data_IF_193069661106
#
_entry.id   IF_193069661106
#
_cell.length_a   1.000
_cell.length_b   1.000
_cell.length_c   1.000
_cell.angle_alpha   90.00
_cell.angle_beta   90.00
_cell.angle_gamma   90.00
#
_symmetry.space_group_name_H-M   'P 1'
#
loop_
_entity.id
_entity.type
_entity.pdbx_description
1 polymer ?
#
# COMPACT_ATOMS: atom_id res chain seq x y z
N UNK A 1 -35.31 8.01 -56.02
CA UNK A 1 -35.76 7.99 -54.98
C UNK A 1 -34.83 8.17 -53.85
N UNK A 2 -35.09 9.14 -53.29
CA UNK A 2 -34.33 9.73 -51.83
C UNK A 2 -34.13 8.88 -51.13
N UNK A 3 -32.75 7.87 -50.80
CA UNK A 3 -32.12 7.61 -49.68
C UNK A 3 -31.51 8.30 -48.98
N UNK A 4 -32.04 9.02 -47.75
CA UNK A 4 -32.07 9.76 -47.01
C UNK A 4 -30.96 10.61 -47.09
N UNK A 5 -30.11 12.17 -47.63
CA UNK A 5 -29.18 12.54 -47.44
C UNK A 5 -28.43 13.35 -45.87
N UNK A 6 -27.90 12.53 -45.34
CA UNK A 6 -27.54 13.22 -43.63
C UNK A 6 -26.14 13.79 -44.78
N UNK A 7 -25.63 15.11 -44.94
CA UNK A 7 -24.91 15.29 -45.13
C UNK A 7 -23.42 14.89 -43.78
N UNK A 8 -22.21 14.46 -44.54
CA UNK A 8 -21.45 13.74 -43.79
C UNK A 8 -20.24 14.75 -42.68
N UNK A 9 -20.80 16.08 -42.97
CA UNK A 9 -20.82 17.24 -41.91
C UNK A 9 -21.64 16.99 -40.69
N UNK A 10 -22.68 16.35 -40.53
CA UNK A 10 -23.95 16.58 -39.86
C UNK A 10 -23.52 15.22 -38.84
N UNK A 11 -22.62 14.23 -39.13
CA UNK A 11 -22.55 13.19 -38.59
C UNK A 11 -21.52 13.45 -37.74
N UNK A 12 -20.17 14.24 -38.32
CA UNK A 12 -19.12 14.46 -37.80
C UNK A 12 -19.77 15.28 -36.68
N UNK A 13 -20.10 16.77 -37.13
CA UNK A 13 -20.88 17.18 -35.99
C UNK A 13 -21.71 17.19 -34.54
N UNK A 14 -22.12 15.75 -34.80
CA UNK A 14 -23.40 14.60 -33.74
C UNK A 14 -21.81 14.56 -32.99
N UNK A 15 -21.12 13.92 -33.68
CA UNK A 15 -19.70 12.62 -32.97
C UNK A 15 -19.20 13.44 -32.30
N UNK A 16 -18.91 14.73 -32.62
CA UNK A 16 -18.07 16.10 -31.60
C UNK A 16 -19.11 16.41 -30.47
N UNK A 17 -20.10 16.87 -30.33
CA UNK A 17 -21.10 17.32 -29.26
C UNK A 17 -21.49 15.77 -28.79
N UNK A 18 -21.21 14.57 -29.13
CA UNK A 18 -21.44 13.32 -27.88
C UNK A 18 -20.55 13.28 -27.53
N UNK A 19 -19.37 13.53 -28.21
CA UNK A 19 -17.84 13.54 -27.07
C UNK A 19 -18.00 14.17 -25.76
N UNK A 20 -18.02 15.95 -26.58
CA UNK A 20 -18.42 16.54 -25.39
C UNK A 20 -19.29 16.82 -24.27
N UNK A 21 -20.26 16.04 -24.67
CA UNK A 21 -21.24 15.66 -23.69
C UNK A 21 -21.36 14.53 -22.77
N UNK A 22 -20.11 13.59 -23.68
CA UNK A 22 -19.87 12.79 -22.61
C UNK A 22 -18.63 12.99 -21.86
N UNK A 23 -17.68 13.81 -22.06
CA UNK A 23 -16.53 14.48 -21.17
C UNK A 23 -17.11 15.32 -20.26
N UNK A 24 -18.64 16.23 -20.34
CA UNK A 24 -18.91 16.77 -19.23
C UNK A 24 -19.96 16.21 -18.28
N UNK A 25 -20.54 14.70 -19.11
CA UNK A 25 -21.06 13.81 -17.65
C UNK A 25 -19.59 13.00 -17.20
N UNK A 26 -18.60 13.21 -17.06
CA UNK A 26 -17.89 12.18 -16.23
C UNK A 26 -17.35 12.92 -15.47
N UNK A 27 -16.86 14.58 -16.22
CA UNK A 27 -16.63 15.18 -15.27
C UNK A 27 -17.43 15.86 -14.21
N UNK A 28 -19.30 16.23 -14.79
CA UNK A 28 -20.00 16.01 -13.58
C UNK A 28 -20.30 14.89 -12.41
N UNK A 29 -20.22 14.25 -12.92
CA UNK A 29 -19.81 12.43 -11.67
C UNK A 29 -18.68 12.68 -11.32
N UNK A 30 -17.68 12.99 -11.36
CA UNK A 30 -16.35 12.77 -10.75
C UNK A 30 -16.44 14.11 -9.85
N UNK A 31 -16.93 15.22 -10.43
CA UNK A 31 -17.66 16.39 -9.07
C UNK A 31 -18.15 16.29 -8.03
N UNK A 32 -19.17 15.25 -8.45
CA UNK A 32 -20.45 14.60 -7.53
C UNK A 32 -19.46 13.92 -6.46
N UNK A 33 -18.31 12.94 -7.18
CA UNK A 33 -17.58 11.89 -6.02
C UNK A 33 -16.96 12.92 -5.28
N UNK A 34 -16.82 14.04 -5.27
CA UNK A 34 -15.56 14.93 -4.49
C UNK A 34 -16.58 16.04 -3.98
N UNK A 35 -17.89 15.95 -3.96
CA UNK A 35 -18.96 15.97 -2.82
C UNK A 35 -19.27 15.83 -1.50
N UNK A 36 -19.32 14.49 -1.83
CA UNK A 36 -19.73 13.60 -0.60
C UNK A 36 -19.01 13.69 0.43
N UNK A 37 -17.46 14.34 0.26
CA UNK A 37 -16.57 13.91 1.41
C UNK A 37 -16.11 15.56 1.86
N UNK A 38 -17.32 16.30 1.40
CA UNK A 38 -17.09 17.93 2.38
C UNK A 38 -18.21 17.86 3.78
N UNK A 39 -18.45 17.02 3.81
CA UNK A 39 -19.13 17.39 5.62
C UNK A 39 -19.12 16.37 6.42
N UNK A 40 -18.07 16.58 7.55
CA UNK A 40 -17.75 16.08 8.43
C UNK A 40 -16.96 17.17 9.44
N UNK A 41 -17.00 18.27 9.72
CA UNK A 41 -16.16 19.22 10.45
C UNK A 41 -17.18 19.24 11.64
N UNK A 42 -16.27 18.61 12.67
CA UNK A 42 -15.87 18.61 14.33
C UNK A 42 -17.05 18.65 15.25
N UNK A 43 -17.17 17.86 16.02
CA UNK A 43 -17.52 18.04 17.08
C UNK A 43 -16.18 17.67 18.18
N UNK A 44 -15.10 18.63 18.76
CA UNK A 44 -14.50 19.19 20.46
C UNK A 44 -14.86 18.01 21.34
N UNK A 45 -14.60 17.05 21.31
CA UNK A 45 -14.64 16.71 22.69
C UNK A 45 -13.16 16.44 23.70
N UNK A 46 -12.54 17.32 23.92
CA UNK A 46 -11.42 17.85 25.50
C UNK A 46 -11.99 16.70 26.33
N UNK A 47 -10.70 16.02 27.18
CA UNK A 47 -10.86 15.11 28.03
C UNK A 47 -9.36 14.73 28.49
N UNK A 48 -8.79 15.43 29.42
CA UNK A 48 -7.36 15.38 30.17
C UNK A 48 -7.32 14.28 31.04
N UNK A 49 -6.22 14.24 31.07
CA UNK A 49 -5.21 13.39 32.12
C UNK A 49 -5.40 11.76 31.89
N UNK A 50 -4.70 10.82 32.12
CA UNK A 50 -3.47 10.89 33.87
C UNK A 50 -2.07 9.99 33.51
N UNK A 51 -1.16 10.41 33.73
CA UNK A 51 0.27 9.09 33.27
C UNK A 51 0.10 8.72 34.51
N UNK A 52 0.69 7.02 34.45
CA UNK A 52 2.39 7.31 35.07
C UNK A 52 3.27 5.96 34.65
N UNK A 53 4.30 6.26 34.55
CA UNK A 53 5.70 5.78 34.06
C UNK A 53 5.72 4.48 34.18
N UNK A 54 6.64 3.87 33.10
CA UNK A 54 7.39 2.94 33.24
C UNK A 54 7.47 1.77 31.75
N UNK A 55 7.59 2.01 30.80
CA UNK A 55 8.07 1.22 29.36
C UNK A 55 8.64 1.93 28.50
N UNK A 56 9.58 1.77 28.18
CA UNK A 56 9.98 2.63 26.93
C UNK A 56 9.44 1.74 25.52
N UNK A 57 7.73 1.42 25.85
CA UNK A 57 7.28 1.24 24.42
C UNK A 57 6.76 2.41 23.48
N UNK A 58 7.20 2.44 22.67
CA UNK A 58 6.62 3.14 21.54
C UNK A 58 5.03 2.73 21.46
N UNK A 59 4.30 4.27 21.69
CA UNK A 59 2.92 3.99 21.27
C UNK A 59 2.97 3.37 19.68
N UNK A 60 2.00 2.34 20.71
CA UNK A 60 1.47 0.78 19.48
C UNK A 60 0.24 1.80 18.91
N UNK A 61 0.62 2.27 17.68
CA UNK A 61 -0.44 3.10 16.99
C UNK A 61 -1.43 1.87 16.86
N UNK A 62 -2.70 1.87 16.81
CA UNK A 62 -3.74 0.72 16.13
C UNK A 62 -4.18 1.50 14.64
N UNK A 63 -4.06 0.44 13.90
CA UNK A 63 -4.92 0.61 12.80
C UNK A 63 -6.16 0.64 12.59
N UNK A 64 -6.78 1.66 12.71
CA UNK A 64 -8.40 1.92 13.10
C UNK A 64 -9.12 2.43 11.93
N UNK A 65 -8.15 3.81 11.25
CA UNK A 65 -8.93 4.36 10.29
C UNK A 65 -8.25 4.70 9.20
N UNK A 66 -9.07 3.75 7.67
CA UNK A 66 -8.49 4.15 6.48
C UNK A 66 -8.38 5.39 6.05
N UNK A 67 -8.86 6.32 6.36
CA UNK A 67 -8.71 7.70 5.85
C UNK A 67 -7.64 8.22 6.76
N UNK A 68 -7.39 7.95 7.67
CA UNK A 68 -5.87 8.28 8.74
C UNK A 68 -4.79 8.14 7.64
N UNK A 69 -3.42 9.57 7.99
CA UNK A 69 -2.40 9.14 6.90
C UNK A 69 -1.47 7.92 7.81
N UNK A 70 -2.29 7.50 8.87
CA UNK A 70 -1.15 6.58 9.57
C UNK A 70 -1.14 4.98 9.04
N UNK A 71 -0.30 4.73 8.19
CA UNK A 71 -0.23 3.11 7.58
C UNK A 71 0.24 1.88 8.35
N UNK A 72 0.16 0.77 8.55
CA UNK A 72 0.75 -0.30 8.64
C UNK A 72 2.46 -0.20 8.53
N UNK A 73 2.70 -0.55 9.65
CA UNK A 73 4.46 -0.42 9.35
C UNK A 73 4.85 -1.75 8.63
N UNK A 74 4.52 -2.86 8.58
CA UNK A 74 4.37 -3.32 7.56
C UNK A 74 4.24 -3.62 6.05
N UNK A 75 3.54 -2.30 5.72
CA UNK A 75 3.43 -1.57 4.41
C UNK A 75 4.50 -0.37 4.08
N UNK A 76 5.37 -0.36 4.69
CA UNK A 76 6.29 0.43 4.54
C UNK A 76 7.24 0.24 3.18
N UNK A 77 7.57 1.79 2.43
CA UNK A 77 8.21 0.87 1.25
C UNK A 77 9.34 0.84 1.84
N UNK A 78 10.65 0.03 1.12
CA UNK A 78 11.69 -0.65 1.46
C UNK A 78 12.58 0.58 1.40
N UNK A 79 12.35 1.80 1.28
CA UNK A 79 13.52 3.23 1.65
C UNK A 79 12.78 3.80 3.07
N UNK A 80 11.92 3.35 4.21
CA UNK A 80 11.42 3.56 4.90
C UNK A 80 11.90 2.42 6.27
N UNK A 81 12.58 1.16 5.93
CA UNK A 81 12.39 0.12 6.44
C UNK A 81 13.81 -0.19 6.50
N UNK A 82 14.66 -1.10 7.66
CA UNK A 82 15.89 -1.87 7.58
C UNK A 82 15.53 -2.96 8.33
N UNK A 83 16.09 -3.91 6.88
CA UNK A 83 15.94 -5.00 7.00
C UNK A 83 16.74 -6.34 7.03
N UNK A 84 17.21 -7.09 7.89
CA UNK A 84 18.24 -7.78 8.20
C UNK A 84 18.25 -8.44 6.48
N UNK A 85 19.75 -9.58 6.32
CA UNK A 85 20.04 -10.32 5.55
C UNK A 85 19.22 -11.73 5.72
N UNK A 86 18.88 -12.10 4.55
CA UNK A 86 18.20 -13.78 4.36
C UNK A 86 19.53 -14.88 5.36
N UNK A 87 18.71 -15.01 6.78
CA UNK A 87 19.28 -16.62 7.17
C UNK A 87 19.51 -17.60 6.13
N UNK A 88 20.39 -17.67 5.88
CA UNK A 88 21.80 -19.03 5.53
C UNK A 88 21.90 -20.13 6.77
N UNK A 89 20.83 -20.85 6.30
CA UNK A 89 20.86 -22.35 6.57
C UNK A 89 21.84 -23.30 6.27
N UNK A 90 22.68 -22.33 5.02
CA UNK A 90 23.88 -24.04 4.45
C UNK A 90 23.06 -25.04 4.36
N UNK A 91 21.90 -25.51 3.78
CA UNK A 91 21.42 -26.66 3.53
C UNK A 91 20.83 -27.32 4.91
N UNK A 92 20.73 -27.04 5.93
CA UNK A 92 19.82 -27.45 6.82
C UNK A 92 18.32 -27.41 7.15
N UNK A 93 18.18 -28.40 6.80
CA UNK A 93 16.53 -28.32 6.89
C UNK A 93 15.68 -28.48 7.85
N UNK A 94 16.67 -28.42 9.18
CA UNK A 94 15.39 -28.99 10.55
C UNK A 94 15.82 -27.49 11.16
N UNK A 95 17.03 -26.70 10.83
CA UNK A 95 17.17 -25.40 11.50
C UNK A 95 16.37 -24.39 10.77
N UNK A 96 16.41 -24.63 9.20
CA UNK A 96 14.84 -23.98 8.40
C UNK A 96 13.27 -24.38 8.55
N UNK A 97 13.13 -25.30 8.99
CA UNK A 97 11.80 -25.37 9.66
C UNK A 97 11.33 -24.92 10.84
N UNK A 98 12.51 -25.09 12.11
CA UNK A 98 12.40 -24.69 13.24
C UNK A 98 12.48 -22.85 13.22
N UNK A 99 13.45 -22.46 12.59
CA UNK A 99 12.99 -20.83 12.63
C UNK A 99 11.95 -20.38 11.67
N UNK A 100 11.77 -21.34 10.50
CA UNK A 100 10.47 -20.80 10.06
C UNK A 100 10.55 -19.67 8.72
N UNK A 101 12.16 -19.52 8.75
CA UNK A 101 12.30 -18.47 7.51
C UNK A 101 13.86 -18.53 7.56
N UNK A 102 14.50 -17.76 6.14
CA UNK A 102 15.46 -18.06 6.27
C UNK A 102 15.50 -19.10 4.76
N UNK A 103 17.01 -19.60 4.44
CA UNK A 103 16.93 -19.53 2.70
C UNK A 103 17.91 -21.24 3.09
N UNK A 104 17.53 -22.45 2.42
CA UNK A 104 18.71 -23.65 2.23
C UNK A 104 19.39 -23.30 1.01
N UNK A 105 19.31 -22.86 0.39
CA UNK A 105 20.50 -22.54 -0.96
C UNK A 105 20.17 -20.95 -1.56
N UNK A 106 21.28 -20.59 -1.59
CA UNK A 106 21.50 -19.22 -2.02
C UNK A 106 21.98 -18.96 -4.02
N UNK A 107 21.49 -18.24 -4.58
CA UNK A 107 22.05 -18.51 -5.81
C UNK A 107 20.79 -18.55 -6.91
N UNK A 108 21.23 -18.65 -8.09
CA UNK A 108 20.04 -18.85 -9.45
C UNK A 108 20.40 -17.87 -10.15
N UNK A 109 19.93 -17.90 -11.26
CA UNK A 109 19.75 -16.79 -12.96
C UNK A 109 18.66 -16.52 -13.03
N UNK A 110 17.41 -17.20 -12.57
CA UNK A 110 16.05 -16.79 -13.03
C UNK A 110 15.05 -16.50 -11.65
N UNK A 111 14.22 -15.96 -11.59
CA UNK A 111 13.59 -15.75 -10.15
C UNK A 111 12.95 -16.92 -9.93
N UNK A 112 12.43 -17.82 -10.75
CA UNK A 112 12.02 -19.14 -10.42
C UNK A 112 13.12 -20.23 -9.80
N UNK A 113 14.18 -19.76 -10.16
CA UNK A 113 15.84 -20.31 -9.55
C UNK A 113 16.08 -20.46 -8.30
N UNK A 114 15.75 -18.88 -7.88
CA UNK A 114 16.01 -18.41 -6.51
C UNK A 114 14.94 -18.51 -5.50
N UNK A 115 15.44 -18.94 -4.61
CA UNK A 115 14.92 -19.30 -3.41
C UNK A 115 14.41 -17.64 -2.68
N UNK A 116 13.15 -18.15 -2.07
CA UNK A 116 13.01 -16.56 -1.74
C UNK A 116 12.23 -16.73 -0.13
N UNK A 117 12.37 -15.69 0.57
CA UNK A 117 12.33 -16.06 2.16
C UNK A 117 11.20 -14.93 2.90
N UNK A 118 11.20 -14.91 4.01
CA UNK A 118 11.26 -13.61 4.75
C UNK A 118 12.00 -13.00 5.59
N UNK A 119 12.42 -11.67 5.87
CA UNK A 119 13.51 -10.95 6.74
C UNK A 119 12.75 -10.09 7.78
N UNK A 120 13.24 -10.49 9.01
CA UNK A 120 13.23 -9.67 9.46
C UNK A 120 13.43 -8.31 9.75
N UNK A 121 12.56 -6.97 9.40
CA UNK A 121 12.81 -5.65 9.03
C UNK A 121 12.00 -4.98 10.33
N UNK A 122 12.47 -4.18 10.16
CA UNK A 122 12.01 -2.50 11.09
C UNK A 122 11.92 -1.47 10.44
N UNK A 123 10.90 -0.45 11.07
CA UNK A 123 10.27 1.11 10.72
C UNK A 123 11.50 1.75 11.44
N UNK A 124 12.10 2.74 10.06
CA UNK A 124 13.46 3.74 10.26
C UNK A 124 13.17 4.81 11.50
N UNK A 125 13.70 5.43 12.40
CA UNK A 125 13.22 6.19 13.43
C UNK A 125 12.69 7.31 12.71
N UNK A 126 11.73 7.77 13.56
CA UNK A 126 11.36 9.26 12.72
C UNK A 126 9.89 8.62 12.03
N UNK A 127 9.79 7.49 11.39
CA UNK A 127 8.52 7.43 10.70
C UNK A 127 7.55 7.05 11.75
N UNK A 128 5.88 7.95 11.28
CA UNK A 128 5.08 6.89 12.18
C UNK A 128 4.28 6.09 11.49
N UNK A 129 4.31 4.97 12.36
CA UNK A 129 3.01 4.12 11.35
C UNK A 129 2.45 2.88 12.66
N UNK A 130 1.23 2.26 12.18
CA UNK A 130 0.63 1.25 13.05
C UNK A 130 1.10 -0.11 13.05
N UNK A 131 1.08 -0.71 14.29
CA UNK A 131 1.41 -2.22 14.36
C UNK A 131 2.54 -2.21 14.57
N UNK A 132 3.29 -3.67 15.53
CA UNK A 132 4.62 -3.51 15.77
C UNK A 132 5.69 -2.59 14.45
N UNK A 133 6.61 -2.23 15.10
CA UNK A 133 7.68 -1.68 13.94
C UNK A 133 9.06 -2.52 13.70
N UNK A 134 8.62 -3.61 14.39
CA UNK A 134 9.00 -4.88 13.69
C UNK A 134 8.57 -5.69 13.34
N UNK A 135 8.68 -6.50 12.39
CA UNK A 135 8.15 -7.52 11.45
C UNK A 135 8.35 -8.33 9.92
N UNK A 136 7.95 -9.31 10.37
CA UNK A 136 8.58 -10.32 8.76
C UNK A 136 7.88 -9.39 7.84
N UNK A 137 9.21 -9.57 6.82
CA UNK A 137 8.54 -9.19 5.03
C UNK A 137 8.80 -10.13 4.25
N UNK A 138 8.22 -10.63 3.37
CA UNK A 138 8.77 -11.83 2.63
C UNK A 138 8.57 -11.51 1.29
N UNK A 139 9.36 -12.34 0.66
CA UNK A 139 9.93 -12.25 -1.23
C UNK A 139 10.94 -11.92 -1.01
N UNK A 140 12.31 -11.86 -0.29
CA UNK A 140 13.57 -11.48 -0.05
C UNK A 140 13.94 -12.58 -0.61
N UNK A 141 14.74 -12.41 -2.26
CA UNK A 141 15.55 -13.27 -2.54
C UNK A 141 16.90 -13.87 -1.69
N UNK A 142 16.88 -15.25 -2.43
CA UNK A 142 18.43 -15.75 -1.25
C UNK A 142 19.38 -15.83 -2.73
N UNK A 143 20.06 -14.12 -2.75
CA UNK A 143 20.78 -13.96 -3.28
C UNK A 143 22.23 -12.98 -2.65
N UNK A 144 23.54 -13.15 -2.65
CA UNK A 144 24.77 -12.71 -1.87
C UNK A 144 25.22 -11.74 -3.40
#
# INVERSE_FOLDING_TARGET
MVLGGCPVSYLLLCGQAALLLGNLLLLHCVSRSHSYNATAELELTSASATHPEGSAGAPTWEYGDPHSPVILCSYLPDEFIECEDPVDHVGNTTASQELGYGCLKFGGQAYSDVEHTSVQCRALDGIECASPRTFLRDNKPCIK
#
